data_IF_015819253240
#
_entry.id   IF_015819253240
#
_cell.length_a   1.000
_cell.length_b   1.000
_cell.length_c   1.000
_cell.angle_alpha   90.00
_cell.angle_beta   90.00
_cell.angle_gamma   90.00
#
_symmetry.space_group_name_H-M   'P 1'
#
loop_
_entity.id
_entity.type
_entity.pdbx_description
1 polymer ?
#
# COMPACT_ATOMS: atom_id res chain seq x y z
N UNK A 1 -22.65 -16.28 -24.12
CA UNK A 1 -22.90 -15.61 -23.25
C UNK A 1 -21.92 -16.17 -22.07
N UNK A 2 -21.03 -14.71 -22.00
CA UNK A 2 -20.35 -14.15 -20.76
C UNK A 2 -20.45 -15.19 -19.20
N UNK A 3 -18.86 -15.58 -19.30
CA UNK A 3 -18.63 -16.00 -18.24
C UNK A 3 -17.46 -14.88 -17.64
N UNK A 4 -17.61 -13.65 -17.31
CA UNK A 4 -16.65 -12.62 -16.88
C UNK A 4 -16.60 -11.66 -15.48
N UNK A 5 -17.84 -11.81 -14.71
CA UNK A 5 -18.31 -11.73 -13.22
C UNK A 5 -17.92 -12.47 -12.57
N UNK A 6 -17.30 -13.42 -12.67
CA UNK A 6 -16.56 -14.46 -11.44
C UNK A 6 -15.24 -13.97 -11.16
N UNK A 7 -14.75 -14.00 -11.94
CA UNK A 7 -13.07 -13.26 -12.39
C UNK A 7 -12.78 -11.97 -11.70
N UNK A 8 -13.72 -10.56 -12.30
CA UNK A 8 -13.47 -9.70 -11.91
C UNK A 8 -14.20 -9.65 -11.06
N UNK A 9 -14.78 -9.99 -10.00
CA UNK A 9 -14.73 -9.86 -8.09
C UNK A 9 -14.23 -10.48 -7.58
N UNK A 10 -13.43 -11.51 -7.92
CA UNK A 10 -11.97 -11.87 -7.07
C UNK A 10 -10.91 -11.28 -6.99
N UNK A 11 -10.36 -10.85 -8.81
CA UNK A 11 -9.86 -9.39 -8.67
C UNK A 11 -9.49 -8.57 -8.07
N UNK A 12 -10.93 -7.97 -7.77
CA UNK A 12 -11.36 -6.85 -6.33
C UNK A 12 -11.03 -7.26 -4.97
N UNK A 13 -11.21 -8.62 -4.74
CA UNK A 13 -10.92 -8.93 -3.49
C UNK A 13 -9.22 -8.94 -3.26
N UNK A 14 -8.77 -9.43 -3.86
CA UNK A 14 -7.44 -9.47 -4.27
C UNK A 14 -6.77 -8.30 -3.77
N UNK A 15 -7.01 -7.33 -4.85
CA UNK A 15 -6.99 -6.02 -4.61
C UNK A 15 -7.16 -5.49 -3.46
N UNK A 16 -8.03 -5.51 -2.74
CA UNK A 16 -8.60 -4.96 -1.66
C UNK A 16 -7.72 -5.82 -0.37
N UNK A 17 -7.36 -6.81 -0.40
CA UNK A 17 -6.59 -7.55 0.52
C UNK A 17 -5.11 -7.01 0.35
N UNK A 18 -4.59 -6.83 -0.75
CA UNK A 18 -3.30 -6.20 -0.95
C UNK A 18 -3.36 -5.05 -0.80
N UNK A 19 -4.38 -3.54 -0.53
CA UNK A 19 -5.02 -2.75 0.05
C UNK A 19 -4.40 -2.44 1.21
N UNK A 20 -5.01 -3.37 2.15
CA UNK A 20 -5.25 -3.83 3.81
C UNK A 20 -3.50 -4.08 4.16
N UNK A 21 -3.43 -5.11 3.69
CA UNK A 21 -1.91 -5.45 3.83
C UNK A 21 -0.56 -4.67 3.87
N UNK A 22 -0.43 -3.75 2.67
CA UNK A 22 0.30 -2.64 2.29
C UNK A 22 -0.22 -1.01 3.28
N UNK A 23 -0.94 -1.37 3.99
CA UNK A 23 -1.54 0.16 4.44
C UNK A 23 -1.22 -0.54 6.12
N UNK A 24 -1.39 -1.44 6.76
CA UNK A 24 -0.94 -2.21 7.90
C UNK A 24 0.27 -2.49 7.97
N UNK A 25 1.40 -2.40 6.66
CA UNK A 25 3.06 -1.96 6.66
C UNK A 25 3.30 -0.55 6.68
N UNK A 26 2.43 0.58 6.16
CA UNK A 26 2.70 1.50 5.73
C UNK A 26 2.85 2.53 7.43
N UNK A 27 1.75 1.79 8.29
CA UNK A 27 1.02 2.29 9.56
C UNK A 27 2.24 1.83 10.18
N UNK A 28 2.47 0.83 10.30
CA UNK A 28 4.28 0.09 10.95
C UNK A 28 5.51 0.45 10.87
N UNK A 29 5.89 0.87 9.76
CA UNK A 29 6.98 2.08 9.25
C UNK A 29 6.63 3.28 10.06
N UNK A 30 5.60 3.87 9.51
CA UNK A 30 5.71 5.06 10.39
C UNK A 30 5.54 5.08 11.80
N UNK A 31 5.26 4.19 12.48
CA UNK A 31 5.48 3.61 13.95
C UNK A 31 6.60 3.59 14.50
N UNK A 32 7.35 3.14 13.64
CA UNK A 32 8.90 2.80 13.69
C UNK A 32 9.85 4.25 13.61
N UNK A 33 9.51 4.94 12.45
CA UNK A 33 10.19 6.24 12.28
C UNK A 33 10.16 7.10 13.24
N UNK A 34 8.58 6.71 13.60
CA UNK A 34 8.47 8.03 15.01
C UNK A 34 8.97 7.80 16.05
N UNK A 35 8.95 6.65 16.65
CA UNK A 35 10.15 5.92 17.67
C UNK A 35 11.46 5.88 17.56
N UNK A 36 12.25 6.54 16.44
CA UNK A 36 13.63 6.75 16.52
C UNK A 36 13.40 7.94 17.45
N UNK A 37 14.70 7.85 17.67
CA UNK A 37 15.74 8.50 18.67
C UNK A 37 15.13 10.26 18.40
N UNK A 38 15.12 11.30 19.26
CA UNK A 38 15.39 12.77 18.51
C UNK A 38 16.46 13.05 18.47
N UNK A 39 16.66 14.03 17.21
CA UNK A 39 15.80 14.99 16.39
C UNK A 39 15.18 14.19 15.62
N UNK A 40 14.07 14.48 15.10
CA UNK A 40 13.47 13.91 13.52
C UNK A 40 13.91 14.82 12.31
N UNK A 41 15.51 14.68 12.14
CA UNK A 41 16.16 15.91 11.14
C UNK A 41 16.69 14.72 10.31
N UNK A 42 17.32 15.47 9.24
CA UNK A 42 18.02 14.47 8.03
C UNK A 42 19.69 13.98 8.51
N UNK A 43 19.56 14.82 9.23
CA UNK A 43 21.18 14.73 10.40
C UNK A 43 21.53 13.08 11.32
N UNK A 44 20.39 12.68 11.88
CA UNK A 44 20.02 11.89 12.14
C UNK A 44 19.69 10.49 11.84
N UNK A 45 21.13 9.88 11.26
CA UNK A 45 20.68 8.65 10.46
C UNK A 45 20.15 7.40 11.06
N UNK A 46 19.69 7.22 12.41
CA UNK A 46 18.67 6.09 12.77
C UNK A 46 17.04 6.76 12.00
N UNK A 47 16.55 7.89 12.37
CA UNK A 47 15.45 8.72 11.35
C UNK A 47 15.53 8.63 10.04
N UNK A 48 16.25 8.96 9.80
CA UNK A 48 16.53 9.03 7.51
C UNK A 48 16.47 7.17 7.32
N UNK A 49 17.17 6.53 7.98
CA UNK A 49 16.70 4.81 7.42
C UNK A 49 15.06 4.46 8.02
N UNK A 50 15.02 4.69 8.58
CA UNK A 50 13.56 4.08 9.19
C UNK A 50 12.58 4.97 8.46
N UNK A 51 12.77 6.02 8.31
CA UNK A 51 11.79 7.31 6.96
C UNK A 51 11.87 7.09 5.75
N UNK A 52 13.15 6.33 5.43
CA UNK A 52 13.06 5.65 3.97
C UNK A 52 12.34 4.93 3.62
N UNK A 53 12.46 3.65 4.55
CA UNK A 53 11.66 2.18 4.81
C UNK A 53 9.91 2.79 4.79
N UNK A 54 9.73 3.88 5.32
CA UNK A 54 8.55 4.17 5.61
C UNK A 54 8.24 4.62 4.06
N UNK A 55 8.75 5.45 3.26
CA UNK A 55 8.55 6.13 1.81
C UNK A 55 8.20 4.86 1.02
N UNK A 56 8.98 4.02 0.73
CA UNK A 56 9.08 3.07 0.24
C UNK A 56 7.64 1.72 0.38
N UNK A 57 7.57 1.29 1.69
CA UNK A 57 5.94 1.17 2.30
C UNK A 57 4.81 1.44 1.56
N UNK A 58 4.98 3.37 2.08
CA UNK A 58 3.70 3.97 1.25
C UNK A 58 3.78 4.17 -0.26
N UNK A 59 4.92 3.96 -0.96
CA UNK A 59 4.91 3.68 -2.61
C UNK A 59 4.36 2.61 -2.76
N UNK A 60 4.64 1.27 -1.96
CA UNK A 60 3.76 0.15 -2.11
C UNK A 60 2.11 0.31 -2.02
N UNK A 61 1.99 0.90 -1.00
CA UNK A 61 0.29 0.88 -0.87
C UNK A 61 -0.65 2.01 -1.94
N UNK A 62 0.47 2.89 -2.56
CA UNK A 62 0.01 3.65 -3.49
C UNK A 62 -0.34 2.60 -4.80
N UNK A 63 0.31 1.70 -5.41
CA UNK A 63 0.91 1.00 -5.84
C UNK A 63 -0.47 -0.41 -5.71
N UNK A 64 -0.59 -1.01 -4.33
CA UNK A 64 -2.05 -1.11 -4.06
C UNK A 64 -3.31 -0.63 -4.62
N UNK A 65 -3.40 0.67 -4.20
CA UNK A 65 -4.94 1.38 -4.26
C UNK A 65 -4.87 1.19 -6.30
N UNK A 66 -3.83 1.77 -7.11
CA UNK A 66 -3.92 1.90 -8.11
C UNK A 66 -4.29 0.79 -8.71
N UNK A 67 -4.02 -0.55 -8.18
CA UNK A 67 -4.12 -1.91 -8.76
C UNK A 67 -5.67 -2.63 -8.40
N UNK A 68 -5.81 -1.72 -7.14
CA UNK A 68 -7.76 -1.69 -7.40
C UNK A 68 -8.57 -1.12 -7.83
N UNK A 69 -7.62 0.65 -8.17
CA UNK A 69 -9.11 1.18 -9.18
C UNK A 69 -8.80 0.58 -10.50
N UNK A 70 -7.69 -0.05 -10.66
CA UNK A 70 -7.82 -0.44 -12.68
C UNK A 70 -8.57 -2.03 -12.30
N UNK A 71 -8.54 -2.81 -11.16
CA UNK A 71 -9.70 -4.05 -11.27
C UNK A 71 -10.89 -3.60 -11.10
N UNK A 72 -11.06 -2.30 -10.62
CA UNK A 72 -12.75 -1.92 -10.72
C UNK A 72 -12.86 -1.50 -12.03
N UNK A 73 -11.88 -0.78 -12.27
CA UNK A 73 -12.44 -0.03 -14.30
C UNK A 73 -12.75 -0.92 -14.49
N UNK A 74 -11.67 -2.36 -14.42
CA UNK A 74 -12.42 -3.36 -15.53
C UNK A 74 -13.47 -4.23 -15.31
N UNK A 75 -13.66 -4.70 -14.20
CA UNK A 75 -14.90 -4.94 -13.41
C UNK A 75 -16.26 -4.38 -14.27
N UNK A 76 -16.38 -3.15 -14.08
CA UNK A 76 -17.49 -2.21 -14.58
C UNK A 76 -17.47 -2.44 -16.28
N UNK A 77 -16.42 -2.54 -17.39
CA UNK A 77 -16.44 -2.62 -18.45
C UNK A 77 -16.10 -3.89 -18.94
N UNK A 78 -17.04 -4.83 -18.13
CA UNK A 78 -17.00 -6.45 -18.57
C UNK A 78 -18.28 -7.31 -18.34
#
# INVERSE_FOLDING_TARGET
>A
MTRRRPKALSAIEVANKLVEEAKRAADHSLMRAKAAPKPHEITNPAFVALFEAHQRDREVLFAAMRALEAARSAAEQA
#
